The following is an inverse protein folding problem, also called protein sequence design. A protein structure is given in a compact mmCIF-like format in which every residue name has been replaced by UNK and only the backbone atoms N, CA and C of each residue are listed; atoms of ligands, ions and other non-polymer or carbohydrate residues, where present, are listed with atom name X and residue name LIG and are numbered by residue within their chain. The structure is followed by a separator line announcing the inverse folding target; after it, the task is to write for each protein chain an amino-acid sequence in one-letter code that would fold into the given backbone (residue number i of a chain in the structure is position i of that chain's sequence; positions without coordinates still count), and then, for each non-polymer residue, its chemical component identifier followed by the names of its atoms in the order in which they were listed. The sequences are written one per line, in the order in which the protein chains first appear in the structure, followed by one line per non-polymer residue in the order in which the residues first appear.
data_IF_048276518727
#
_entry.id   IF_048276518727
#
_cell.length_a   1.000
_cell.length_b   1.000
_cell.length_c   1.000
_cell.angle_alpha   90.00
_cell.angle_beta   90.00
_cell.angle_gamma   90.00
#
_symmetry.space_group_name_H-M   'P 1'
#
loop_
_entity.id
_entity.type
_entity.pdbx_description
1 polymer ?
#
# COMPACT_ATOMS: atom_id res chain seq x y z
N UNK A 1 3.41 7.14 3.03
CA UNK A 1 3.45 6.41 1.84
C UNK A 1 2.54 5.98 1.32
N UNK A 2 1.21 5.94 0.85
CA UNK A 2 0.28 4.83 0.51
C UNK A 2 0.39 5.02 -1.15
N UNK A 3 0.42 3.89 -1.95
CA UNK A 3 0.53 3.70 -3.24
C UNK A 3 -0.27 2.48 -3.88
N UNK A 4 -0.71 2.94 -5.22
CA UNK A 4 -1.10 2.10 -6.26
C UNK A 4 -0.48 2.21 -7.77
N UNK A 5 -0.77 1.04 -7.95
CA UNK A 5 -0.30 0.61 -9.22
C UNK A 5 -1.21 -0.29 -9.97
N UNK A 6 -1.29 0.14 -11.51
CA UNK A 6 -1.41 -1.60 -12.23
C UNK A 6 -1.28 -1.39 -13.90
N UNK A 7 -1.24 -2.56 -14.22
CA UNK A 7 -0.28 -2.95 -15.42
C UNK A 7 -1.34 -4.47 -16.25
N UNK A 8 -1.36 -4.10 -17.15
CA UNK A 8 -2.20 -5.00 -17.59
C UNK A 8 -1.33 -4.95 -19.22
N UNK A 9 -0.85 -6.84 -19.39
CA UNK A 9 -0.01 -7.31 -20.41
C UNK A 9 -1.12 -8.24 -20.95
N UNK A 10 -0.33 -8.64 -22.04
CA UNK A 10 -0.95 -9.69 -23.21
C UNK A 10 0.48 -10.22 -24.02
N UNK A 11 0.28 -11.83 -24.08
CA UNK A 11 1.22 -12.61 -24.66
C UNK A 11 1.15 -13.66 -24.70
N UNK A 12 1.35 -14.78 -26.30
CA UNK A 12 1.11 -15.62 -26.56
C UNK A 12 -0.85 -16.45 -26.20
N UNK A 13 -1.54 -15.16 -26.08
CA UNK A 13 -3.30 -15.18 -26.67
C UNK A 13 -3.58 -15.27 -24.61
N UNK A 14 -2.71 -15.43 -24.09
CA UNK A 14 -3.07 -14.80 -22.16
C UNK A 14 -3.25 -13.13 -22.44
N UNK A 15 -4.11 -12.96 -21.43
CA UNK A 15 -3.97 -11.83 -20.76
C UNK A 15 -3.84 -11.66 -19.18
N UNK A 16 -3.38 -10.33 -18.71
CA UNK A 16 -2.91 -10.26 -16.67
C UNK A 16 -3.42 -9.28 -16.59
N UNK A 17 -3.24 -8.84 -15.52
CA UNK A 17 -3.37 -7.80 -14.84
C UNK A 17 -2.57 -7.81 -13.42
N UNK A 18 -1.58 -6.98 -13.45
CA UNK A 18 -1.34 -6.86 -12.13
C UNK A 18 -1.71 -5.71 -11.16
N UNK A 19 -1.83 -5.93 -9.75
CA UNK A 19 -2.57 -4.77 -9.29
C UNK A 19 -1.42 -4.69 -8.36
N UNK A 20 -1.07 -3.96 -7.53
CA UNK A 20 0.03 -3.32 -6.56
C UNK A 20 -0.76 -2.06 -5.64
N UNK A 21 -0.83 -2.66 -4.55
CA UNK A 21 -1.64 -1.79 -3.53
C UNK A 21 -0.52 -1.67 -1.96
N UNK A 22 -0.04 -0.19 -2.07
CA UNK A 22 1.03 -0.32 -0.41
C UNK A 22 0.70 0.91 0.40
N UNK A 23 0.45 0.28 1.88
CA UNK A 23 0.33 0.86 2.88
C UNK A 23 1.48 1.34 4.17
N UNK A 24 1.45 2.48 4.76
CA UNK A 24 2.82 2.88 5.56
C UNK A 24 3.32 1.74 6.76
N UNK A 25 4.23 1.54 6.84
CA UNK A 25 4.37 0.43 8.03
C UNK A 25 6.16 0.66 8.42
N UNK A 26 6.02 -0.10 9.79
CA UNK A 26 7.67 0.51 10.12
C UNK A 26 8.44 -1.22 9.28
N UNK A 27 8.19 -2.18 9.08
CA UNK A 27 9.06 -3.08 8.27
C UNK A 27 8.33 -3.18 7.00
N UNK A 28 9.10 -3.88 6.08
CA UNK A 28 8.18 -4.50 4.70
C UNK A 28 7.81 -6.01 4.85
N UNK A 29 5.92 -5.76 5.07
CA UNK A 29 5.12 -6.85 4.88
C UNK A 29 4.99 -7.24 3.09
N UNK A 30 5.12 -8.20 2.49
CA UNK A 30 4.94 -8.45 1.03
C UNK A 30 4.00 -9.95 1.16
N UNK A 31 2.82 -9.27 0.62
CA UNK A 31 1.33 -10.45 0.30
C UNK A 31 1.14 -10.60 -1.21
N UNK A 32 1.62 -11.49 -1.81
CA UNK A 32 1.12 -12.05 -3.01
C UNK A 32 -0.10 -13.01 -3.28
N UNK A 33 -0.81 -12.61 -4.12
CA UNK A 33 -1.95 -12.96 -4.54
C UNK A 33 -1.52 -13.77 -5.89
N UNK A 34 -1.32 -15.12 -6.82
CA UNK A 34 -0.79 -15.41 -7.93
C UNK A 34 -1.89 -16.06 -8.27
N UNK A 35 -2.38 -16.75 -9.24
CA UNK A 35 -2.82 -18.25 -9.69
C UNK A 35 -2.18 -19.19 -9.56
N UNK A 36 -2.83 -20.37 -9.31
CA UNK A 36 -2.37 -21.83 -8.98
C UNK A 36 -1.32 -22.05 -10.65
N UNK A 37 0.06 -22.57 -9.62
CA UNK A 37 0.90 -22.98 -10.96
C UNK A 37 1.89 -21.99 -11.36
N UNK A 38 2.04 -20.83 -10.83
CA UNK A 38 3.01 -19.63 -10.52
C UNK A 38 3.46 -19.12 -9.31
N UNK A 39 3.59 -20.32 -8.45
CA UNK A 39 4.60 -19.95 -7.20
C UNK A 39 6.18 -19.57 -7.37
N UNK A 40 6.58 -20.25 -8.79
CA UNK A 40 8.34 -19.27 -9.37
C UNK A 40 8.24 -18.03 -9.83
N UNK A 41 6.99 -17.95 -10.23
CA UNK A 41 7.04 -16.02 -10.45
C UNK A 41 6.86 -15.37 -8.96
N UNK A 42 5.87 -15.54 -8.00
CA UNK A 42 5.70 -15.10 -6.90
C UNK A 42 7.33 -15.46 -6.11
N UNK A 43 7.79 -16.26 -6.02
CA UNK A 43 9.59 -16.34 -5.68
C UNK A 43 10.64 -15.13 -6.18
N UNK A 44 10.46 -14.68 -7.45
CA UNK A 44 11.19 -13.77 -8.28
C UNK A 44 10.11 -12.48 -8.08
N UNK A 45 9.04 -12.64 -7.71
CA UNK A 45 8.58 -10.97 -7.96
C UNK A 45 8.66 -10.38 -5.89
N UNK A 46 8.88 -11.43 -4.93
CA UNK A 46 9.05 -11.09 -3.58
C UNK A 46 10.48 -11.09 -3.55
N UNK A 47 11.62 -11.47 -4.50
CA UNK A 47 13.01 -11.00 -4.55
C UNK A 47 12.87 -9.52 -4.91
N UNK A 48 12.56 -9.37 -6.37
CA UNK A 48 11.95 -8.12 -6.88
C UNK A 48 11.80 -6.75 -6.09
N UNK A 49 10.68 -7.12 -5.79
CA UNK A 49 9.72 -6.12 -4.17
C UNK A 49 11.01 -5.72 -3.32
N UNK A 50 11.56 -7.07 -2.61
CA UNK A 50 12.56 -6.52 -1.20
C UNK A 50 13.70 -5.89 -1.19
N UNK A 51 14.05 -5.82 -3.21
CA UNK A 51 15.38 -4.92 -3.50
C UNK A 51 14.53 -3.87 -3.91
N UNK A 52 13.22 -2.95 -4.21
CA UNK A 52 13.22 -1.99 -3.98
C UNK A 52 12.84 -1.15 -3.52
N UNK A 53 11.55 -2.21 -2.52
CA UNK A 53 11.21 -1.50 -1.22
C UNK A 53 11.62 -2.12 0.18
N UNK A 54 11.92 -1.05 1.04
CA UNK A 54 12.73 -1.17 2.19
C UNK A 54 11.62 -1.36 3.37
N UNK A 55 10.34 -0.71 3.58
CA UNK A 55 9.34 -0.53 4.05
C UNK A 55 8.41 -0.44 3.79
N UNK A 56 6.62 -1.08 4.12
CA UNK A 56 5.55 -1.02 4.08
C UNK A 56 4.41 -2.31 4.07
N UNK A 57 3.62 -2.10 3.91
CA UNK A 57 2.66 -3.05 3.73
C UNK A 57 2.21 -3.48 2.20
N UNK A 58 3.03 -4.63 1.73
CA UNK A 58 2.43 -4.13 -0.24
C UNK A 58 1.85 -5.65 -0.13
N UNK A 59 0.53 -5.56 -0.85
CA UNK A 59 -0.61 -6.65 -0.88
C UNK A 59 -0.39 -6.41 -2.81
N UNK A 60 0.24 -7.66 -3.59
CA UNK A 60 0.62 -7.47 -5.06
C UNK A 60 -0.07 -9.02 -5.56
N UNK A 61 -0.86 -8.48 -6.86
CA UNK A 61 -1.89 -9.70 -7.54
C UNK A 61 -2.08 -9.86 -8.57
N UNK A 62 -1.85 -11.16 -9.06
CA UNK A 62 -1.64 -11.03 -10.42
C UNK A 62 -3.22 -12.34 -10.59
N UNK A 63 -3.71 -11.35 -11.65
CA UNK A 63 -5.00 -12.23 -12.14
C UNK A 63 -4.71 -12.44 -14.05
N UNK A 64 -4.65 -13.74 -13.87
CA UNK A 64 -4.04 -14.18 -15.84
C UNK A 64 -6.03 -14.74 -16.10
N UNK A 65 -6.15 -14.59 -17.59
CA UNK A 65 -6.74 -15.05 -18.09
C UNK A 65 -5.99 -15.59 -19.82
N UNK A 66 -6.09 -17.16 -19.33
CA UNK A 66 -5.70 -17.95 -20.35
C UNK A 66 -6.45 -18.21 -21.72
N UNK A 67 -6.13 -18.50 -23.07
CA UNK A 67 -6.63 -18.68 -24.56
C UNK A 67 -7.66 -19.21 -24.34
N UNK A 68 -8.98 -18.74 -24.95
CA UNK A 68 -10.07 -19.51 -24.75
C UNK A 68 -9.30 -20.95 -25.71
N UNK A 69 -9.32 -22.12 -25.34
CA UNK A 69 -9.25 -23.06 -26.68
C UNK A 69 -10.46 -23.68 -26.80
N UNK A 70 -11.09 -23.84 -28.35
CA UNK A 70 -12.26 -24.95 -28.16
C UNK A 70 -11.67 -26.36 -28.00
N UNK A 71 -12.31 -27.29 -27.18
CA UNK A 71 -11.64 -28.31 -26.79
C UNK A 71 -12.08 -29.35 -28.04
N UNK A 72 -11.03 -29.74 -28.25
CA UNK A 72 -10.57 -30.84 -29.49
C UNK A 72 -11.89 -31.87 -29.15
N UNK A 73 -12.47 -32.49 -30.39
CA UNK A 73 -13.51 -33.52 -30.15
C UNK A 73 -13.04 -34.58 -30.33
N UNK A 74 -12.26 -35.32 -29.77
CA UNK A 74 -11.88 -37.23 -30.55
C UNK A 74 -13.31 -37.69 -30.26
N UNK A 75 -13.47 -39.12 -31.20
CA UNK A 75 -14.26 -39.92 -31.04
C UNK A 75 -13.35 -41.34 -30.55
N UNK A 76 -14.03 -41.50 -29.39
CA UNK A 76 -13.22 -42.90 -29.05
C UNK A 76 -13.73 -44.61 -29.82
N UNK A 77 -12.86 -44.62 -30.68
CA UNK A 77 -13.33 -45.51 -31.84
C UNK A 77 -13.23 -46.87 -31.18
N UNK A 78 -12.78 -47.35 -30.28
CA UNK A 78 -13.10 -48.56 -29.50
C UNK A 78 -14.33 -48.70 -28.94
N UNK A 79 -14.63 -47.77 -28.29
CA UNK A 79 -15.97 -47.53 -27.64
C UNK A 79 -17.30 -47.64 -28.77
N UNK A 80 -17.24 -46.66 -29.69
CA UNK A 80 -17.85 -47.09 -30.56
C UNK A 80 -17.82 -48.39 -31.33
N UNK A 81 -16.90 -48.91 -31.49
CA UNK A 81 -16.86 -50.08 -32.15
C UNK A 81 -17.71 -51.39 -31.54
N UNK A 82 -17.23 -51.01 -30.35
CA UNK A 82 -17.78 -52.12 -28.85
C UNK A 82 -19.49 -51.72 -29.04
N UNK A 83 -19.58 -50.53 -28.89
CA UNK A 83 -21.28 -50.18 -29.18
C UNK A 83 -21.96 -50.74 -30.70
N UNK A 84 -21.46 -50.43 -31.96
CA UNK A 84 -21.70 -51.19 -33.07
C UNK A 84 -21.90 -52.91 -33.04
N UNK A 85 -20.87 -53.46 -32.12
CA UNK A 85 -21.02 -54.42 -32.14
C UNK A 85 -22.29 -55.52 -31.49
N UNK A 86 -22.08 -54.77 -30.57
CA UNK A 86 -23.54 -55.08 -29.00
C UNK A 86 -25.03 -54.42 -30.22
N UNK A 87 -24.76 -53.33 -30.57
CA UNK A 87 -26.07 -52.83 -31.22
C UNK A 87 -26.55 -54.25 -32.82
N UNK A 88 -25.11 -54.69 -32.92
CA UNK A 88 -25.66 -55.39 -34.06
C UNK A 88 -26.28 -57.28 -33.66
N UNK A 89 -25.33 -57.39 -32.36
CA UNK A 89 -26.13 -58.60 -31.67
C UNK A 89 -27.38 -58.47 -31.37
N UNK A 90 -28.04 -57.69 -31.05
CA UNK A 90 -29.21 -57.41 -30.60
C UNK A 90 -30.22 -57.14 -31.76
N UNK A 91 -29.51 -56.78 -32.75
CA UNK A 91 -30.63 -56.22 -34.05
C UNK A 91 -30.98 -57.79 -35.17
N UNK A 92 -31.50 -58.63 -34.55
CA UNK A 92 -32.78 -59.71 -35.02
C UNK A 92 -33.20 -58.90 -36.71
N UNK A 93 -32.24 -58.71 -37.44
CA UNK A 93 -33.02 -58.02 -38.72
C UNK A 93 -34.16 -56.81 -38.94
N UNK A 94 -33.85 -55.82 -37.85
CA UNK A 94 -34.86 -54.59 -38.38
C UNK A 94 -33.92 -52.88 -37.93
N UNK A 95 -34.20 -52.54 -39.32
CA UNK A 95 -33.51 -51.31 -38.78
C UNK A 95 -31.81 -51.02 -38.65
N UNK A 96 -31.56 -49.62 -39.27
CA UNK A 96 -30.13 -49.61 -39.34
C UNK A 96 -29.82 -48.56 -38.23
N UNK A 97 -28.82 -48.90 -37.59
CA UNK A 97 -28.17 -47.80 -36.53
C UNK A 97 -27.46 -46.29 -37.25
N UNK A 98 -27.28 -45.53 -37.07
CA UNK A 98 -27.26 -44.08 -37.01
C UNK A 98 -26.27 -43.60 -36.50
N UNK A 99 -24.97 -43.84 -36.90
CA UNK A 99 -23.37 -43.42 -35.94
C UNK A 99 -23.83 -42.04 -34.99
N UNK A 100 -24.73 -40.92 -35.85
CA UNK A 100 -24.93 -39.89 -34.98
C UNK A 100 -25.60 -40.44 -33.98
N UNK A 101 -26.63 -41.64 -33.44
CA UNK A 101 -27.73 -42.03 -32.30
C UNK A 101 -26.09 -42.83 -31.38
N UNK A 102 -25.14 -43.14 -31.85
CA UNK A 102 -24.65 -43.52 -30.99
C UNK A 102 -23.57 -42.03 -30.53
N UNK A 103 -23.22 -41.58 -31.16
CA UNK A 103 -22.25 -39.92 -30.88
C UNK A 103 -22.63 -39.56 -29.48
N UNK A 104 -23.84 -39.44 -29.34
CA UNK A 104 -24.65 -38.94 -28.17
C UNK A 104 -24.31 -39.34 -26.98
N UNK A 105 -23.93 -41.11 -26.96
CA UNK A 105 -23.80 -42.08 -26.02
C UNK A 105 -22.33 -41.60 -25.00
N UNK A 106 -22.37 -41.53 -24.13
CA UNK A 106 -21.50 -41.57 -23.08
C UNK A 106 -20.37 -41.95 -23.01
N UNK A 107 -19.21 -41.63 -23.94
CA UNK A 107 -18.15 -41.91 -23.94
C UNK A 107 -17.45 -42.21 -25.75
N UNK A 108 -18.34 -42.00 -26.20
CA UNK A 108 -18.39 -42.18 -27.47
C UNK A 108 -17.48 -40.43 -28.52
N UNK A 109 -18.34 -39.43 -27.55
CA UNK A 109 -17.12 -38.35 -27.87
C UNK A 109 -16.68 -37.85 -26.61
N UNK A 110 -15.44 -37.95 -27.13
CA UNK A 110 -14.45 -37.59 -25.59
C UNK A 110 -13.76 -35.62 -26.16
N UNK A 111 -13.90 -35.02 -24.82
CA UNK A 111 -13.38 -34.06 -24.94
C UNK A 111 -11.92 -34.16 -25.09
N UNK A 112 -10.90 -34.02 -25.92
CA UNK A 112 -9.67 -34.01 -25.78
C UNK A 112 -9.11 -32.51 -25.12
N UNK A 113 -8.43 -32.23 -23.83
CA UNK A 113 -8.37 -31.42 -23.67
C UNK A 113 -6.60 -31.68 -24.22
N UNK A 114 -6.02 -30.53 -24.78
CA UNK A 114 -4.63 -30.53 -25.18
C UNK A 114 -3.58 -30.12 -24.17
N UNK A 115 -3.47 -30.81 -23.62
CA UNK A 115 -3.00 -30.85 -22.22
C UNK A 115 -1.57 -30.65 -22.37
N UNK A 116 -1.06 -30.39 -23.43
CA UNK A 116 0.20 -29.87 -23.62
C UNK A 116 0.37 -28.59 -24.43
N UNK A 117 0.21 -26.86 -23.36
CA UNK A 117 1.07 -25.92 -23.91
C UNK A 117 2.30 -26.01 -24.37
N UNK A 118 2.66 -25.52 -25.67
CA UNK A 118 4.00 -25.77 -26.10
C UNK A 118 4.94 -24.86 -24.86
N UNK A 119 6.09 -25.45 -24.72
CA UNK A 119 6.64 -24.99 -23.45
C UNK A 119 7.44 -23.54 -23.86
N UNK A 120 7.88 -23.24 -25.07
CA UNK A 120 7.90 -21.93 -25.32
C UNK A 120 6.68 -21.13 -25.52
N UNK A 121 5.50 -21.35 -25.52
CA UNK A 121 4.62 -20.35 -25.27
C UNK A 121 4.62 -20.27 -24.14
N UNK A 122 4.61 -20.85 -22.92
CA UNK A 122 5.00 -20.81 -21.35
C UNK A 122 5.95 -19.86 -21.43
N UNK A 123 6.92 -20.06 -21.78
CA UNK A 123 8.45 -19.49 -21.29
C UNK A 123 7.89 -17.64 -21.61
N UNK A 124 7.92 -17.65 -23.13
CA UNK A 124 7.28 -16.84 -23.89
C UNK A 124 6.33 -15.35 -22.21
N UNK A 125 4.84 -16.17 -22.22
CA UNK A 125 4.37 -15.78 -21.55
C UNK A 125 5.18 -15.10 -19.96
N UNK A 126 5.47 -15.91 -19.55
CA UNK A 126 6.59 -15.75 -18.23
C UNK A 126 7.45 -14.94 -17.96
N UNK A 127 8.08 -14.75 -18.99
CA UNK A 127 8.91 -13.28 -19.36
C UNK A 127 8.44 -12.36 -19.08
N UNK A 128 6.86 -12.23 -20.31
CA UNK A 128 6.38 -11.01 -20.33
C UNK A 128 5.69 -10.57 -19.08
N UNK A 129 5.15 -11.68 -18.27
CA UNK A 129 4.65 -11.58 -16.89
C UNK A 129 5.22 -11.21 -15.65
N UNK A 130 6.98 -11.41 -16.17
CA UNK A 130 8.04 -10.37 -15.05
C UNK A 130 8.13 -9.49 -15.36
N UNK A 131 8.07 -9.20 -16.90
CA UNK A 131 8.46 -7.75 -17.62
C UNK A 131 7.65 -6.82 -17.03
N UNK A 132 6.28 -7.32 -16.92
CA UNK A 132 5.46 -6.29 -16.41
C UNK A 132 5.04 -6.10 -14.94
N UNK A 133 5.50 -7.00 -14.17
CA UNK A 133 6.44 -6.84 -13.01
C UNK A 133 7.05 -5.92 -12.64
N UNK A 134 8.17 -5.46 -13.48
CA UNK A 134 9.10 -4.56 -13.43
C UNK A 134 8.32 -3.66 -13.64
N UNK A 135 7.63 -3.35 -14.78
CA UNK A 135 6.92 -2.06 -14.73
C UNK A 135 5.80 -1.59 -13.33
N UNK A 136 5.20 -2.29 -12.68
CA UNK A 136 4.33 -2.11 -12.05
C UNK A 136 4.84 -1.72 -10.46
N UNK A 137 6.45 -2.31 -10.47
CA UNK A 137 6.77 -2.29 -9.63
C UNK A 137 7.82 -0.62 -9.10
N UNK A 138 7.52 -0.63 -10.63
CA UNK A 138 8.52 0.96 -10.97
C UNK A 138 7.15 2.07 -10.71
N UNK A 139 6.50 1.50 -11.24
CA UNK A 139 5.17 2.58 -11.31
C UNK A 139 4.90 2.59 -9.60
N UNK A 140 4.65 1.56 -8.59
CA UNK A 140 4.22 1.79 -7.42
C UNK A 140 5.02 2.94 -6.87
N UNK A 141 6.79 2.68 -7.04
CA UNK A 141 7.37 3.31 -6.49
C UNK A 141 7.70 4.41 -6.51
N UNK A 142 7.11 5.01 -8.00
CA UNK A 142 6.86 6.45 -8.14
C UNK A 142 5.55 6.97 -7.77
N UNK A 143 4.58 6.28 -7.52
CA UNK A 143 3.44 6.60 -6.59
C UNK A 143 3.92 6.62 -5.20
N UNK A 144 4.46 6.14 -4.50
CA UNK A 144 4.63 5.98 -2.93
C UNK A 144 5.67 7.67 -3.32
N UNK A 145 6.69 7.84 -4.63
CA UNK A 145 7.74 8.76 -4.04
C UNK A 145 7.05 10.01 -4.09
N UNK A 146 5.88 10.49 -4.98
CA UNK A 146 5.17 11.43 -5.00
C UNK A 146 4.07 11.76 -4.51
N UNK A 147 3.87 10.58 -3.65
CA UNK A 147 2.90 11.04 -1.94
C UNK A 147 3.93 11.57 -0.81
N UNK A 148 5.30 10.98 -0.66
CA UNK A 148 6.55 11.54 0.06
C UNK A 148 6.64 12.81 -0.12
N UNK A 149 6.45 12.89 -1.39
CA UNK A 149 7.15 14.84 -1.56
C UNK A 149 5.95 15.76 -1.23
N UNK A 150 4.57 14.91 -1.65
CA UNK A 150 3.56 15.78 -0.79
C UNK A 150 3.53 16.28 0.63
N UNK A 151 3.43 14.70 1.27
CA UNK A 151 3.79 14.77 2.88
C UNK A 151 5.10 15.96 3.28
N UNK A 152 6.41 15.71 2.55
CA UNK A 152 6.93 16.17 3.01
C UNK A 152 7.05 18.18 3.16
N UNK A 153 6.51 18.62 1.89
CA UNK A 153 5.86 19.99 1.93
C UNK A 153 5.24 19.89 3.08
N UNK A 154 3.90 19.16 2.96
CA UNK A 154 2.91 19.92 4.54
C UNK A 154 3.64 19.59 6.07
N UNK A 155 4.60 18.68 5.97
CA UNK A 155 5.63 18.23 7.28
C UNK A 155 6.35 19.57 7.14
N UNK A 156 6.93 20.04 6.42
CA UNK A 156 7.86 21.16 6.39
C UNK A 156 7.30 22.59 6.68
N UNK A 157 6.37 22.39 6.08
CA UNK A 157 5.33 23.85 6.68
C UNK A 157 5.04 23.95 8.23
N UNK A 158 4.27 23.00 8.65
CA UNK A 158 4.30 22.55 10.23
C UNK A 158 5.55 23.10 10.96
N UNK A 159 6.72 22.49 10.54
CA UNK A 159 7.84 22.52 11.34
C UNK A 159 8.06 24.23 11.57
N UNK A 160 7.91 24.56 10.13
CA UNK A 160 8.41 26.18 10.08
C UNK A 160 7.21 27.12 11.07
N UNK A 161 5.91 26.68 10.61
CA UNK A 161 4.90 27.21 11.86
C UNK A 161 5.23 27.06 13.33
N UNK A 162 5.70 25.72 13.57
CA UNK A 162 5.95 25.69 14.79
C UNK A 162 7.59 26.40 15.67
N UNK A 163 8.19 26.78 14.73
CA UNK A 163 9.68 27.53 14.80
C UNK A 163 9.05 28.91 14.68
N UNK A 164 8.72 29.15 14.18
CA UNK A 164 7.89 30.69 13.64
C UNK A 164 7.09 31.14 15.59
N UNK A 165 6.12 30.62 15.76
CA UNK A 165 5.35 30.54 17.14
C UNK A 165 6.02 30.66 17.81
N UNK A 166 6.93 29.37 18.49
CA UNK A 166 8.13 29.11 19.46
C UNK A 166 9.13 30.37 19.58
N UNK A 167 9.41 31.17 18.60
CA UNK A 167 10.25 32.32 17.89
C UNK A 167 9.28 33.61 18.80
N UNK A 168 8.22 33.81 17.91
CA UNK A 168 6.91 34.68 18.95
C UNK A 168 6.87 34.18 20.63
N UNK A 169 6.42 33.37 21.20
CA UNK A 169 6.67 33.18 22.29
C UNK A 169 7.83 33.49 23.34
N UNK A 170 9.00 33.44 22.59
CA UNK A 170 10.09 33.75 22.98
C UNK A 170 10.18 35.26 23.38
N UNK A 171 10.04 35.96 22.54
CA UNK A 171 10.27 37.13 22.60
C UNK A 171 9.15 37.96 23.30
N UNK A 172 7.78 37.49 23.52
CA UNK A 172 7.22 37.17 24.46
C UNK A 172 7.33 37.49 26.06
N UNK A 173 8.09 36.11 26.16
CA UNK A 173 8.54 35.77 27.52
C UNK A 173 9.47 36.64 28.15
N UNK A 174 10.02 36.90 27.03
CA UNK A 174 11.68 38.46 27.78
C UNK A 174 10.73 39.57 28.48
N UNK A 175 9.12 40.02 27.97
CA UNK A 175 8.82 40.68 28.47
C UNK A 175 7.91 40.60 29.73
N UNK A 176 7.52 39.42 29.45
CA UNK A 176 6.56 38.81 30.75
C UNK A 176 7.19 39.13 32.38
N UNK A 177 8.26 39.31 33.02
CA UNK A 177 8.34 40.18 34.12
C UNK A 177 7.94 41.60 34.42
N UNK A 178 8.34 42.48 33.35
CA UNK A 178 8.11 43.74 33.29
C UNK A 178 6.05 43.67 33.37
N UNK A 179 5.61 43.04 32.21
CA UNK A 179 4.44 42.84 32.30
C UNK A 179 3.59 42.84 33.78
N UNK A 180 4.07 41.76 34.21
CA UNK A 180 3.76 41.16 35.82
C UNK A 180 3.70 41.97 36.86
N UNK A 181 4.83 42.53 36.64
CA UNK A 181 5.15 43.65 37.96
C UNK A 181 4.06 45.09 37.43
N UNK A 182 3.70 45.67 36.18
CA UNK A 182 2.93 46.63 36.19
C UNK A 182 1.51 46.16 35.97
N UNK A 183 0.97 44.99 36.10
CA UNK A 183 0.28 44.74 36.43
C UNK A 183 -0.45 43.97 37.86
N UNK A 184 0.65 43.63 38.44
CA UNK A 184 0.21 43.45 39.74
C UNK A 184 0.27 44.80 40.53
N UNK A 185 0.94 45.48 40.36
CA UNK A 185 1.27 47.13 40.83
C UNK A 185 -0.74 48.21 40.47
N UNK A 186 -0.75 47.54 39.51
CA UNK A 186 -1.91 48.20 39.01
C UNK A 186 -3.44 47.52 39.92
N UNK A 187 -3.19 46.37 39.84
CA UNK A 187 -4.11 45.48 41.22
C UNK A 187 -4.22 45.67 42.47
N UNK A 188 -2.97 45.94 42.30
CA UNK A 188 -2.38 46.64 44.36
C UNK A 188 -2.93 48.43 44.36
N UNK A 189 -2.80 48.67 43.59
CA UNK A 189 -3.35 50.55 43.52
C UNK A 189 -4.85 50.77 44.01
N UNK A 190 -5.48 49.66 42.95
CA UNK A 190 -7.06 49.76 43.03
C UNK A 190 -7.38 49.10 44.34
N UNK A 191 -6.69 48.03 44.94
CA UNK A 191 -7.35 47.28 46.03
C UNK A 191 -7.29 47.87 47.47
N UNK A 192 -5.63 48.58 47.51
CA UNK A 192 -5.40 49.42 48.51
C UNK A 192 -6.19 50.61 49.19
N UNK A 193 -6.60 51.66 47.96
CA UNK A 193 -7.62 52.79 47.97
C UNK A 193 -5.81 53.74 48.38
N UNK A 194 -4.80 53.40 48.43
CA UNK A 194 -3.88 54.38 49.12
C UNK A 194 -3.51 54.20 50.38
N UNK A 195 -4.56 53.54 51.59
CA UNK A 195 -4.47 53.63 52.64
C UNK A 195 -3.51 52.65 53.29
N UNK A 196 -2.46 51.39 52.90
CA UNK A 196 -1.51 50.84 53.32
C UNK A 196 -1.01 50.38 52.39
N UNK A 197 0.70 50.46 52.20
CA UNK A 197 1.43 50.80 51.10
C UNK A 197 1.90 49.09 51.38
N UNK A 198 2.14 47.93 50.14
CA UNK A 198 2.90 47.27 50.11
C UNK A 198 4.43 47.40 50.12
N UNK A 199 4.92 46.90 51.50
CA UNK A 199 6.86 46.94 51.78
C UNK A 199 6.71 46.45 49.85
N UNK A 200 8.17 46.96 49.54
CA UNK A 200 8.94 47.01 48.31
C UNK A 200 9.46 45.45 48.35
N UNK A 201 9.79 45.00 49.37
CA UNK A 201 10.40 43.60 49.56
C UNK A 201 9.24 42.75 49.33
N UNK A 202 8.08 42.65 49.98
CA UNK A 202 6.71 41.86 50.00
C UNK A 202 6.36 41.69 48.58
N UNK A 203 6.29 42.77 47.48
CA UNK A 203 5.91 42.77 46.24
C UNK A 203 7.20 42.11 45.82
N UNK A 204 8.45 42.23 45.42
CA UNK A 204 9.49 41.62 45.28
C UNK A 204 9.23 39.84 45.23
N UNK A 205 8.39 39.13 46.43
CA UNK A 205 8.81 38.14 46.55
C UNK A 205 7.53 37.40 46.09
N UNK A 206 6.59 38.05 45.76
CA UNK A 206 5.16 38.14 44.67
C UNK A 206 5.23 37.95 43.36
N UNK A 207 6.49 38.96 43.08
CA UNK A 207 6.95 38.88 41.67
C UNK A 207 7.44 37.83 41.19
N UNK A 208 8.58 37.24 42.08
CA UNK A 208 8.92 36.35 41.98
C UNK A 208 8.81 34.97 41.93
N UNK A 209 7.47 34.98 43.25
CA UNK A 209 6.89 33.53 42.57
C UNK A 209 6.11 33.34 41.45
N UNK A 210 5.32 34.38 40.95
CA UNK A 210 4.58 35.05 39.41
C UNK A 210 5.71 34.42 38.40
N UNK A 211 6.41 35.00 38.37
CA UNK A 211 7.21 34.89 37.36
C UNK A 211 7.38 33.33 37.14
N UNK A 212 8.84 32.74 38.12
CA UNK A 212 8.76 31.47 38.81
C UNK A 212 8.14 30.32 37.87
N UNK A 213 6.54 30.59 38.27
CA UNK A 213 5.38 30.07 38.11
C UNK A 213 5.05 30.29 36.37
N UNK A 214 5.59 31.38 35.97
CA UNK A 214 4.92 32.11 34.66
C UNK A 214 5.98 31.56 33.23
N UNK A 215 7.69 30.49 33.87
CA UNK A 215 8.94 30.23 33.29
C UNK A 215 8.34 29.52 32.12
N UNK A 216 8.56 29.32 30.72
CA UNK A 216 8.25 28.58 29.81
C UNK A 216 9.88 28.48 29.37
N UNK A 217 10.78 28.69 29.32
CA UNK A 217 12.06 28.92 29.11
C UNK A 217 12.24 27.49 29.03
N UNK A 218 11.78 26.43 29.58
CA UNK A 218 12.84 24.68 29.48
C UNK A 218 11.71 24.29 28.33
N UNK A 219 10.57 24.56 28.35
CA UNK A 219 9.80 24.09 26.93
C UNK A 219 9.76 24.65 25.71
N UNK A 220 10.27 26.07 25.77
CA UNK A 220 11.16 26.79 24.43
C UNK A 220 12.65 26.49 23.96
N UNK A 221 13.18 25.75 25.01
CA UNK A 221 14.80 25.50 24.60
C UNK A 221 14.49 23.87 24.30
N UNK A 222 13.20 23.09 24.65
CA UNK A 222 12.77 21.75 24.36
C UNK A 222 11.77 22.05 22.61
N UNK A 223 10.93 22.68 22.11
CA UNK A 223 10.67 23.00 21.54
C UNK A 223 11.81 23.54 20.14
N UNK A 224 13.09 24.55 20.50
CA UNK A 224 14.09 24.11 19.48
C UNK A 224 14.43 23.28 19.26
N UNK A 225 14.94 21.94 20.11
CA UNK A 225 15.57 21.11 19.91
C UNK A 225 14.86 20.30 19.24
N UNK A 226 13.45 19.77 19.52
CA UNK A 226 12.09 19.11 18.56
C UNK A 226 12.44 19.34 17.29
N UNK A 227 12.51 20.87 16.78
CA UNK A 227 12.47 21.32 15.29
C UNK A 227 13.49 20.83 14.51
N UNK A 228 14.85 21.31 15.45
CA UNK A 228 16.17 20.94 14.59
C UNK A 228 15.94 19.68 14.47
N UNK A 229 15.84 18.68 15.61
CA UNK A 229 15.54 17.14 15.25
C UNK A 229 14.80 16.56 14.25
N UNK A 230 13.80 17.38 14.12
CA UNK A 230 12.70 17.38 13.13
C UNK A 230 13.62 17.59 11.75
N UNK A 231 13.92 18.73 11.68
CA UNK A 231 15.08 19.10 10.26
C UNK A 231 15.80 18.15 10.03
N UNK A 232 16.33 17.67 10.76
CA UNK A 232 17.43 16.36 10.89
C UNK A 232 17.12 15.29 9.51
N UNK A 233 15.69 14.98 10.44
CA UNK A 233 15.05 13.87 9.93
C UNK A 233 14.18 13.74 8.62
N UNK A 234 14.69 15.20 7.93
CA UNK A 234 13.71 15.60 6.60
C UNK A 234 14.80 15.44 5.55
N UNK A 235 15.87 15.65 5.81
CA UNK A 235 17.38 15.33 4.94
C UNK A 235 17.74 14.11 5.06
#
# INVERSE_FOLDING_TARGET
MTGFARVDGMEAGYRWVWEAKSVNSKGLDLRFRLPQGFDYIEAVARKRAAEIFARGNLSINLALQRPKKVPALEINRDVLEKMMTLAAEFRGSREAVYVESLMGLRGVIEVVEEETEAEELVAARDAAVVTSLEDLLSELAAARLGEGERLAAVVEEHISEIEGLTSQVAALAKLQPERCKARLTEQLDELLDGDSPVSDERLAQELALIVARGDVREELDRLVAHVAAARELMT
#
